data_IF_622921149629
#
_entry.id   IF_622921149629
#
_cell.length_a   1.000
_cell.length_b   1.000
_cell.length_c   1.000
_cell.angle_alpha   90.00
_cell.angle_beta   90.00
_cell.angle_gamma   90.00
#
_symmetry.space_group_name_H-M   'P 1'
#
loop_
_entity.id
_entity.type
_entity.pdbx_description
1 polymer ?
#
# COMPACT_ATOMS: atom_id res chain seq x y z
N UNK A 1 -21.80 -45.90 -10.88
CA UNK A 1 -21.30 -44.86 -11.74
C UNK A 1 -21.16 -44.08 -10.77
N UNK A 2 -19.73 -43.77 -10.15
CA UNK A 2 -19.16 -42.64 -9.51
C UNK A 2 -18.85 -41.60 -10.25
N UNK A 3 -19.48 -40.86 -10.63
CA UNK A 3 -18.98 -39.49 -11.16
C UNK A 3 -17.75 -38.81 -10.44
N UNK A 4 -16.87 -39.05 -10.27
CA UNK A 4 -15.31 -38.58 -10.05
C UNK A 4 -15.08 -37.66 -10.96
N UNK A 5 -15.96 -36.14 -10.69
CA UNK A 5 -15.37 -34.48 -10.92
C UNK A 5 -13.96 -34.77 -10.54
N UNK A 6 -12.91 -35.33 -11.18
CA UNK A 6 -11.71 -35.25 -11.06
C UNK A 6 -11.89 -32.83 -11.35
N UNK A 7 -11.39 -32.76 -10.40
CA UNK A 7 -10.97 -31.12 -10.62
C UNK A 7 -9.82 -31.29 -11.14
N UNK A 8 -9.62 -30.93 -12.61
CA UNK A 8 -8.18 -30.77 -13.15
C UNK A 8 -7.73 -29.16 -13.02
N UNK A 9 -6.13 -29.40 -12.32
CA UNK A 9 -5.28 -28.68 -12.37
C UNK A 9 -5.62 -27.53 -13.56
N UNK A 10 -5.99 -25.83 -13.46
CA UNK A 10 -5.84 -25.46 -14.43
C UNK A 10 -4.21 -24.99 -14.91
N UNK A 11 -3.43 -25.65 -15.50
CA UNK A 11 -1.46 -25.16 -15.81
C UNK A 11 -1.54 -24.05 -16.47
N UNK A 12 -2.53 -23.59 -17.49
CA UNK A 12 -2.57 -22.39 -18.27
C UNK A 12 -2.78 -21.67 -17.37
N UNK A 13 -3.72 -21.47 -16.64
CA UNK A 13 -3.37 -20.22 -15.47
C UNK A 13 -2.31 -20.17 -14.56
N UNK A 14 -1.66 -21.14 -14.35
CA UNK A 14 -0.72 -21.37 -13.15
C UNK A 14 0.51 -20.53 -14.42
N UNK A 15 0.93 -21.25 -15.55
CA UNK A 15 1.41 -20.77 -16.28
C UNK A 15 1.75 -19.22 -16.82
N UNK A 16 0.38 -18.75 -16.94
CA UNK A 16 0.17 -17.19 -17.29
C UNK A 16 0.72 -16.53 -15.67
N UNK A 17 0.44 -16.85 -14.47
CA UNK A 17 1.00 -15.92 -13.45
C UNK A 17 2.50 -16.17 -13.15
N UNK A 18 3.17 -17.28 -13.74
CA UNK A 18 4.27 -17.76 -13.31
C UNK A 18 5.24 -16.91 -14.28
N UNK A 19 4.21 -16.75 -15.22
CA UNK A 19 5.18 -15.39 -16.42
C UNK A 19 4.97 -14.28 -15.49
N UNK A 20 3.72 -13.68 -15.66
CA UNK A 20 3.70 -12.05 -15.02
C UNK A 20 4.56 -12.34 -13.98
N UNK A 21 4.79 -12.95 -12.70
CA UNK A 21 5.54 -12.65 -11.93
C UNK A 21 6.95 -12.61 -12.26
N UNK A 22 7.39 -13.49 -12.60
CA UNK A 22 8.83 -13.80 -13.47
C UNK A 22 9.38 -12.61 -14.07
N UNK A 23 8.13 -12.06 -15.44
CA UNK A 23 8.75 -11.06 -16.04
C UNK A 23 8.64 -10.01 -15.19
N UNK A 24 7.49 -9.78 -14.54
CA UNK A 24 7.52 -7.82 -13.91
C UNK A 24 7.90 -7.86 -12.82
N UNK A 25 7.67 -8.84 -12.05
CA UNK A 25 7.66 -8.43 -10.17
C UNK A 25 9.65 -9.10 -10.29
N UNK A 26 10.30 -10.27 -10.54
CA UNK A 26 11.32 -11.03 -9.99
C UNK A 26 12.28 -9.87 -11.12
N UNK A 27 11.90 -9.54 -12.28
CA UNK A 27 12.86 -8.47 -12.84
C UNK A 27 13.01 -6.96 -12.54
N UNK A 28 12.44 -6.75 -11.94
CA UNK A 28 12.06 -5.12 -11.02
C UNK A 28 12.97 -5.14 -10.01
N UNK A 29 12.52 -6.48 -9.13
CA UNK A 29 13.18 -6.88 -7.71
C UNK A 29 14.85 -6.84 -7.62
N UNK A 30 15.22 -7.44 -9.06
CA UNK A 30 16.28 -7.76 -9.55
C UNK A 30 17.40 -6.69 -9.96
N UNK A 31 16.46 -5.73 -9.98
CA UNK A 31 17.46 -4.51 -10.61
C UNK A 31 18.21 -3.77 -9.75
N UNK A 32 19.44 -3.08 -10.38
CA UNK A 32 20.04 -2.46 -9.13
C UNK A 32 19.66 -0.76 -9.17
N UNK A 33 19.58 -0.84 -8.00
CA UNK A 33 19.63 1.16 -7.63
C UNK A 33 20.83 2.02 -8.03
N UNK A 34 21.37 2.59 -9.06
CA UNK A 34 22.09 3.57 -9.21
C UNK A 34 22.19 4.66 -7.91
N UNK A 35 21.35 4.75 -7.06
CA UNK A 35 21.99 5.53 -6.47
C UNK A 35 22.14 5.50 -5.25
N UNK A 36 23.16 6.38 -4.52
CA UNK A 36 23.84 6.25 -3.33
C UNK A 36 22.70 5.99 -1.72
N UNK A 37 23.27 4.74 -1.10
CA UNK A 37 22.00 4.68 -0.33
C UNK A 37 22.59 4.67 1.07
N UNK A 38 22.42 6.21 1.52
CA UNK A 38 22.26 6.74 2.98
C UNK A 38 21.63 6.11 4.09
N UNK A 39 22.08 5.50 5.00
CA UNK A 39 21.08 4.06 6.13
C UNK A 39 21.02 5.62 6.75
N UNK A 40 21.01 7.17 7.08
CA UNK A 40 20.76 8.09 7.82
C UNK A 40 19.11 8.38 7.25
N UNK A 41 19.00 8.30 6.27
CA UNK A 41 17.86 8.66 5.20
C UNK A 41 16.53 7.66 5.82
N UNK A 42 17.43 6.57 4.97
CA UNK A 42 16.63 5.06 5.48
C UNK A 42 16.19 5.00 6.56
N UNK A 43 16.93 4.70 7.82
CA UNK A 43 16.70 4.87 8.71
C UNK A 43 14.97 5.90 9.44
N UNK A 44 15.57 7.01 8.99
CA UNK A 44 14.53 7.99 8.64
C UNK A 44 13.16 7.81 8.08
N UNK A 45 13.14 7.69 7.06
CA UNK A 45 11.72 6.65 6.29
C UNK A 45 11.25 5.96 6.96
N UNK A 46 12.08 4.84 7.27
CA UNK A 46 11.33 3.23 7.86
C UNK A 46 10.84 3.66 9.21
N UNK A 47 11.12 4.52 10.33
CA UNK A 47 11.07 4.64 11.64
C UNK A 47 9.96 6.40 11.83
N UNK A 48 9.86 6.59 10.59
CA UNK A 48 8.79 7.79 10.79
C UNK A 48 7.55 7.32 10.80
N UNK A 49 6.57 7.89 11.87
CA UNK A 49 5.87 7.72 12.36
C UNK A 49 4.45 8.08 11.38
N UNK A 50 3.88 6.81 10.76
CA UNK A 50 2.61 7.04 10.08
C UNK A 50 1.25 7.38 10.82
N UNK A 51 0.95 8.18 10.22
CA UNK A 51 -0.55 8.93 11.23
C UNK A 51 -1.97 8.32 10.56
N UNK A 52 -2.75 8.11 11.41
CA UNK A 52 -4.30 8.21 10.44
C UNK A 52 -4.57 8.98 9.91
N UNK A 53 -5.66 8.78 8.84
CA UNK A 53 -6.18 9.81 8.46
C UNK A 53 -7.10 11.14 9.25
N UNK A 54 -7.96 10.33 10.42
CA UNK A 54 -7.96 11.21 11.38
C UNK A 54 -7.31 12.44 12.14
N UNK A 55 -6.06 11.42 12.21
CA UNK A 55 -5.17 11.89 12.95
C UNK A 55 -4.68 12.96 12.08
N UNK A 56 -4.50 13.26 10.91
CA UNK A 56 -4.09 13.73 9.62
C UNK A 56 -5.04 14.95 9.86
N UNK A 57 -6.41 14.92 9.26
CA UNK A 57 -7.54 15.44 9.39
C UNK A 57 -7.38 16.52 10.74
N UNK A 58 -7.37 16.22 12.05
CA UNK A 58 -6.95 17.00 13.34
C UNK A 58 -6.18 17.61 13.44
N UNK A 59 -5.13 17.49 12.85
CA UNK A 59 -3.62 18.02 12.93
C UNK A 59 -3.66 19.14 12.07
N UNK A 60 -4.70 19.07 10.58
CA UNK A 60 -4.79 19.96 9.63
C UNK A 60 -5.51 21.18 10.13
N UNK A 61 -7.14 20.72 10.84
CA UNK A 61 -7.41 21.55 11.74
C UNK A 61 -7.25 22.70 12.56
N UNK A 62 -5.36 22.16 13.04
CA UNK A 62 -5.05 22.70 14.57
C UNK A 62 -4.27 23.83 13.44
N UNK A 63 -4.05 23.70 12.59
CA UNK A 63 -3.47 24.84 11.28
C UNK A 63 -3.95 25.31 10.95
N UNK A 64 -5.15 24.99 9.96
CA UNK A 64 -5.92 25.80 9.65
C UNK A 64 -7.03 25.01 10.07
N UNK A 65 -7.94 27.08 10.98
CA UNK A 65 -9.49 26.15 11.50
C UNK A 65 -10.56 26.40 11.11
N UNK A 66 -11.62 25.50 10.98
CA UNK A 66 -12.82 24.86 10.20
C UNK A 66 -13.49 26.37 9.91
N UNK A 67 -13.44 27.08 8.63
CA UNK A 67 -14.60 28.13 8.38
C UNK A 67 -15.50 27.75 7.89
N UNK A 68 -16.27 26.84 7.19
CA UNK A 68 -18.12 26.70 7.51
C UNK A 68 -18.31 25.25 7.99
N UNK A 69 -19.44 25.17 7.93
CA UNK A 69 -20.52 24.38 9.18
C UNK A 69 -19.87 22.93 8.64
N UNK A 70 -19.73 22.68 7.22
CA UNK A 70 -19.35 21.22 7.28
C UNK A 70 -17.90 20.91 7.91
N UNK A 71 -17.10 21.42 7.79
CA UNK A 71 -15.46 21.51 8.30
C UNK A 71 -15.73 21.90 9.78
N UNK A 72 -16.58 22.40 10.45
CA UNK A 72 -17.14 22.13 12.23
C UNK A 72 -18.04 20.93 12.24
N UNK A 73 -18.52 20.73 11.51
CA UNK A 73 -18.90 18.93 11.47
C UNK A 73 -18.16 17.63 11.27
N UNK A 74 -17.40 17.82 10.68
CA UNK A 74 -15.73 17.02 10.63
C UNK A 74 -15.40 17.27 11.42
N UNK A 75 -14.60 17.92 11.92
CA UNK A 75 -14.11 18.54 13.30
C UNK A 75 -14.67 17.54 14.66
N UNK A 76 -15.79 17.93 14.67
CA UNK A 76 -16.64 17.38 15.61
C UNK A 76 -16.40 15.30 15.82
N UNK A 77 -16.89 14.88 14.54
CA UNK A 77 -16.88 13.79 14.26
C UNK A 77 -15.68 12.90 14.56
N UNK A 78 -13.92 13.67 14.46
CA UNK A 78 -12.85 13.35 15.21
C UNK A 78 -12.68 13.04 16.52
N UNK A 79 -13.47 13.58 17.12
CA UNK A 79 -13.18 13.46 18.69
C UNK A 79 -14.33 12.53 19.54
#
# INVERSE_FOLDING_TARGET
MTNDEHEELNLKKFYILARFISEEFIRCKSSKCSFARYESIINYVVTSPVFSEDSLMAASFECEPPETEHDREQLRSLR
#
